data_IF_216657874737
#
_entry.id   IF_216657874737
#
_cell.length_a   1.000
_cell.length_b   1.000
_cell.length_c   1.000
_cell.angle_alpha   90.00
_cell.angle_beta   90.00
_cell.angle_gamma   90.00
#
_symmetry.space_group_name_H-M   'P 1'
#
loop_
_entity.id
_entity.type
_entity.pdbx_description
1 polymer ?
#
# COMPACT_ATOMS: atom_id res chain seq x y z
N UNK A 1 15.56 -3.25 -49.41
CA UNK A 1 14.11 -1.84 -49.63
C UNK A 1 13.32 -2.79 -48.65
N UNK A 2 13.76 -3.43 -47.38
CA UNK A 2 12.33 -4.26 -46.87
C UNK A 2 12.71 -4.35 -45.36
N UNK A 3 11.87 -2.87 -45.02
CA UNK A 3 11.62 -2.48 -43.09
C UNK A 3 11.82 -4.00 -42.37
N UNK A 4 12.19 -4.26 -41.53
CA UNK A 4 12.30 -5.34 -40.36
C UNK A 4 12.12 -4.48 -39.24
N UNK A 5 11.12 -3.32 -39.04
CA UNK A 5 10.45 -3.03 -37.59
C UNK A 5 10.23 -3.78 -36.41
N UNK A 6 11.34 -4.21 -35.57
CA UNK A 6 10.77 -5.41 -34.68
C UNK A 6 9.46 -4.78 -33.71
N UNK A 7 8.69 -4.98 -33.50
CA UNK A 7 7.37 -4.28 -33.03
C UNK A 7 7.56 -5.27 -31.27
N UNK A 8 7.70 -4.52 -30.26
CA UNK A 8 8.08 -5.12 -28.90
C UNK A 8 6.90 -5.85 -28.31
N UNK A 9 6.47 -6.80 -27.56
CA UNK A 9 6.24 -7.76 -27.03
C UNK A 9 5.02 -6.93 -25.97
N UNK A 10 3.98 -7.06 -26.08
CA UNK A 10 2.99 -6.34 -25.23
C UNK A 10 2.73 -7.58 -23.91
N UNK A 11 2.81 -7.14 -22.88
CA UNK A 11 2.60 -7.70 -21.54
C UNK A 11 1.30 -8.02 -21.38
N UNK A 12 0.37 -8.90 -21.04
CA UNK A 12 -0.17 -9.55 -20.01
C UNK A 12 -0.82 -8.88 -19.09
N UNK A 13 -1.76 -9.16 -18.68
CA UNK A 13 -3.57 -9.03 -17.41
C UNK A 13 -3.35 -8.14 -16.91
N UNK A 14 -4.44 -7.32 -17.77
CA UNK A 14 -5.07 -6.55 -16.57
C UNK A 14 -6.86 -7.09 -17.07
N UNK A 15 -7.11 -8.47 -16.45
CA UNK A 15 -8.54 -9.25 -16.60
C UNK A 15 -9.17 -8.93 -14.76
N UNK A 16 -9.80 -7.97 -14.95
CA UNK A 16 -10.96 -8.16 -13.79
C UNK A 16 -12.37 -8.25 -14.42
N UNK A 17 -13.18 -9.48 -14.32
CA UNK A 17 -14.46 -9.23 -15.15
C UNK A 17 -15.55 -8.44 -13.70
N UNK A 18 -16.10 -7.58 -14.53
CA UNK A 18 -17.54 -7.40 -13.52
C UNK A 18 -17.89 -8.12 -12.92
N UNK A 19 -18.98 -8.12 -11.30
CA UNK A 19 -19.93 -8.76 -11.07
C UNK A 19 -20.27 -7.62 -10.19
N UNK A 20 -21.93 -7.30 -10.81
CA UNK A 20 -22.75 -7.11 -10.08
C UNK A 20 -22.80 -5.50 -9.89
N UNK A 21 -23.52 -5.08 -10.89
CA UNK A 21 -24.39 -3.72 -10.91
C UNK A 21 -25.48 -4.19 -10.34
N UNK A 22 -26.16 -2.89 -9.41
CA UNK A 22 -27.39 -2.54 -9.58
C UNK A 22 -27.72 -1.54 -9.24
N UNK A 23 -28.80 -0.60 -10.10
CA UNK A 23 -29.36 0.37 -10.45
C UNK A 23 -29.54 1.67 -9.25
N UNK A 24 -28.82 2.69 -9.97
CA UNK A 24 -29.46 3.90 -9.68
C UNK A 24 -29.61 4.78 -11.26
N UNK A 25 -30.73 5.57 -12.43
CA UNK A 25 -30.71 5.86 -13.13
C UNK A 25 -30.35 7.31 -13.66
N UNK A 26 -28.84 7.23 -13.48
CA UNK A 26 -27.98 8.41 -14.22
C UNK A 26 -27.30 7.61 -15.58
N UNK A 27 -27.27 8.18 -16.42
CA UNK A 27 -26.50 7.25 -17.59
C UNK A 27 -25.22 8.24 -16.95
N UNK A 28 -23.78 7.70 -16.68
CA UNK A 28 -22.55 8.06 -15.81
C UNK A 28 -22.32 9.08 -17.22
N UNK A 29 -22.00 10.41 -16.88
CA UNK A 29 -21.43 11.12 -17.57
C UNK A 29 -20.30 10.18 -18.80
N UNK A 30 -20.15 10.54 -19.72
CA UNK A 30 -19.29 9.68 -20.39
C UNK A 30 -17.78 10.72 -20.47
N UNK A 31 -16.81 9.87 -20.40
CA UNK A 31 -15.14 10.61 -19.89
C UNK A 31 -15.18 11.70 -20.62
N UNK A 32 -15.63 11.44 -21.91
CA UNK A 32 -15.23 12.70 -23.26
C UNK A 32 -16.28 13.91 -22.96
N UNK A 33 -17.79 13.94 -22.05
CA UNK A 33 -18.72 14.64 -21.66
C UNK A 33 -17.89 15.44 -20.24
N UNK A 34 -17.29 14.92 -19.25
CA UNK A 34 -16.30 15.31 -18.18
C UNK A 34 -14.99 15.78 -18.96
N UNK A 35 -14.47 15.67 -20.11
CA UNK A 35 -13.43 16.50 -20.76
C UNK A 35 -14.25 17.91 -21.19
N UNK A 36 -15.59 17.94 -21.13
CA UNK A 36 -15.95 18.82 -22.04
C UNK A 36 -16.21 20.61 -20.82
N UNK A 37 -15.66 20.10 -19.53
CA UNK A 37 -15.82 21.03 -18.24
C UNK A 37 -14.48 21.50 -17.92
N UNK A 38 -13.51 20.70 -18.67
CA UNK A 38 -12.26 20.82 -18.26
C UNK A 38 -11.31 21.24 -19.54
N UNK A 39 -10.28 22.26 -19.10
CA UNK A 39 -9.45 23.09 -19.51
C UNK A 39 -8.31 22.64 -19.04
N UNK A 40 -6.88 21.76 -19.41
CA UNK A 40 -5.83 21.60 -18.81
C UNK A 40 -5.54 21.19 -17.07
N UNK A 41 -6.42 20.71 -16.89
CA UNK A 41 -6.86 20.31 -15.43
C UNK A 41 -7.73 21.08 -14.41
N UNK A 42 -8.40 22.25 -14.70
CA UNK A 42 -9.12 22.94 -14.20
C UNK A 42 -10.63 23.18 -14.26
N UNK A 43 -11.57 23.13 -13.89
CA UNK A 43 -13.16 23.02 -14.22
C UNK A 43 -12.89 24.57 -14.83
N UNK A 44 -14.15 24.74 -16.40
CA UNK A 44 -14.06 25.54 -16.95
C UNK A 44 -14.97 26.55 -16.46
N UNK A 45 -15.88 26.41 -15.66
CA UNK A 45 -17.13 27.17 -14.64
C UNK A 45 -15.61 27.78 -13.80
N UNK A 46 -15.50 28.95 -13.40
CA UNK A 46 -15.05 29.45 -12.30
C UNK A 46 -16.11 29.18 -10.96
N UNK A 47 -16.90 29.50 -11.14
CA UNK A 47 -17.58 28.93 -9.42
C UNK A 47 -17.27 28.14 -9.03
N UNK A 48 -17.69 26.74 -9.60
CA UNK A 48 -16.97 25.36 -9.61
C UNK A 48 -15.53 25.03 -9.24
N UNK A 49 -14.66 26.01 -9.93
CA UNK A 49 -13.20 25.96 -9.68
C UNK A 49 -12.96 26.79 -8.08
N UNK A 50 -13.65 27.54 -7.96
CA UNK A 50 -13.50 28.05 -6.82
C UNK A 50 -13.78 27.23 -5.43
N UNK A 51 -15.02 26.79 -5.47
CA UNK A 51 -15.64 26.13 -4.58
C UNK A 51 -14.29 24.63 -4.48
N UNK A 52 -13.60 24.15 -5.48
CA UNK A 52 -12.66 23.18 -5.25
C UNK A 52 -11.87 23.74 -4.67
N UNK A 53 -11.04 24.73 -5.03
CA UNK A 53 -9.99 25.13 -4.45
C UNK A 53 -10.07 25.81 -2.93
N UNK A 54 -11.54 26.20 -2.43
CA UNK A 54 -11.43 26.41 -1.05
C UNK A 54 -11.93 24.97 -0.48
N UNK A 55 -12.37 23.87 -0.95
CA UNK A 55 -12.01 22.88 -0.09
C UNK A 55 -11.28 22.00 -0.13
N UNK A 56 -10.31 21.98 -1.26
CA UNK A 56 -8.85 21.64 -1.23
C UNK A 56 -7.87 21.92 0.16
N UNK A 57 -8.12 23.36 0.33
CA UNK A 57 -7.31 24.20 1.29
C UNK A 57 -7.98 23.99 2.77
N UNK A 58 -9.26 23.51 2.51
CA UNK A 58 -9.81 23.35 4.10
C UNK A 58 -9.36 21.84 4.24
N UNK A 59 -9.04 21.13 3.57
CA UNK A 59 -8.87 19.86 3.34
C UNK A 59 -7.24 19.32 3.97
N UNK A 60 -6.40 20.65 3.30
CA UNK A 60 -4.71 21.08 3.87
C UNK A 60 -4.31 20.85 4.99
N UNK A 61 -5.67 22.47 5.50
CA UNK A 61 -5.76 22.81 6.73
C UNK A 61 -5.70 21.50 7.90
N UNK A 62 -6.95 21.25 7.33
CA UNK A 62 -7.26 19.63 8.57
C UNK A 62 -5.89 18.76 8.46
N UNK A 63 -5.31 18.20 7.10
CA UNK A 63 -4.07 17.83 7.46
C UNK A 63 -3.36 18.42 8.31
N UNK A 64 -2.82 19.21 8.28
CA UNK A 64 -1.48 20.10 8.72
C UNK A 64 -2.24 20.18 10.06
N UNK A 65 -3.25 20.36 10.42
CA UNK A 65 -3.47 20.44 12.25
C UNK A 65 -3.38 18.97 12.95
N UNK A 66 -3.60 18.00 11.72
CA UNK A 66 -3.46 16.72 12.66
C UNK A 66 -2.00 15.81 12.22
N UNK A 67 -1.34 16.67 12.22
CA UNK A 67 0.36 16.44 11.59
C UNK A 67 0.86 17.48 13.11
N UNK A 68 0.04 18.36 13.24
CA UNK A 68 0.50 19.13 14.83
C UNK A 68 -0.21 19.03 15.99
N UNK A 69 -1.35 17.89 15.67
CA UNK A 69 -1.84 17.53 16.65
C UNK A 69 -1.16 16.43 17.77
N UNK A 70 -0.87 15.37 16.37
CA UNK A 70 0.20 14.02 16.70
C UNK A 70 1.43 14.11 16.38
N UNK A 71 2.15 14.61 17.38
CA UNK A 71 3.37 14.58 17.63
C UNK A 71 4.07 13.00 17.35
N UNK A 72 2.97 12.05 18.03
CA UNK A 72 2.88 10.75 17.84
C UNK A 72 3.86 10.26 16.26
N UNK A 73 3.61 10.70 15.18
CA UNK A 73 3.42 10.44 13.81
C UNK A 73 5.07 10.96 13.69
N UNK A 74 5.49 12.39 14.21
CA UNK A 74 7.18 13.03 13.81
C UNK A 74 7.95 11.89 14.18
N UNK A 75 7.58 11.67 15.63
CA UNK A 75 8.54 11.01 16.62
C UNK A 75 8.82 9.71 16.25
N UNK A 76 7.62 8.75 15.11
CA UNK A 76 7.95 7.59 14.53
C UNK A 76 8.87 7.74 13.16
N UNK A 77 8.49 9.10 12.47
CA UNK A 77 9.59 9.15 11.35
C UNK A 77 10.93 9.39 12.02
N UNK A 78 11.20 10.38 12.52
CA UNK A 78 12.30 10.58 13.08
C UNK A 78 13.47 9.25 13.55
N UNK A 79 12.58 8.40 14.06
CA UNK A 79 12.75 7.00 14.43
C UNK A 79 13.64 6.30 13.09
N UNK A 80 12.35 6.31 12.17
CA UNK A 80 12.47 5.23 10.98
C UNK A 80 14.09 6.24 9.86
N UNK A 81 14.25 7.31 9.93
CA UNK A 81 14.49 8.01 9.76
C UNK A 81 16.21 8.01 9.89
N UNK A 82 16.43 7.97 11.31
CA UNK A 82 17.76 7.65 11.76
C UNK A 82 17.95 5.92 11.80
N UNK A 83 16.80 5.17 11.78
CA UNK A 83 17.57 3.82 11.83
C UNK A 83 17.52 3.34 10.17
N UNK A 84 17.23 3.95 8.93
CA UNK A 84 17.67 3.86 7.60
C UNK A 84 19.34 4.59 7.62
N UNK A 85 19.31 5.46 8.35
CA UNK A 85 20.72 6.62 8.04
C UNK A 85 21.90 5.60 8.88
N UNK A 86 21.55 5.01 10.43
CA UNK A 86 22.47 4.01 10.45
C UNK A 86 22.87 2.74 9.85
N UNK A 87 21.82 2.14 9.42
CA UNK A 87 21.34 0.45 8.69
C UNK A 87 21.97 1.11 7.25
N UNK A 88 21.83 1.41 6.36
CA UNK A 88 21.77 2.00 4.94
C UNK A 88 21.55 0.81 4.17
N UNK A 89 20.29 0.30 4.21
CA UNK A 89 20.07 -0.69 3.73
C UNK A 89 19.89 -0.46 2.09
N UNK A 90 20.39 -1.46 1.36
CA UNK A 90 20.76 -1.39 -0.11
C UNK A 90 18.79 -0.96 -0.81
N UNK A 91 17.80 -1.96 -0.10
CA UNK A 91 16.49 -1.60 -0.75
C UNK A 91 15.38 -1.23 0.73
N UNK A 92 15.68 -0.02 0.65
CA UNK A 92 14.84 0.97 1.67
C UNK A 92 13.28 0.56 1.98
N UNK A 93 12.60 0.10 0.61
CA UNK A 93 11.38 -0.35 0.96
C UNK A 93 11.20 -1.50 1.53
N UNK A 94 11.93 -2.59 1.73
CA UNK A 94 11.26 -4.16 2.26
C UNK A 94 12.10 -3.84 3.59
N UNK A 95 12.68 -2.66 3.87
CA UNK A 95 13.33 -2.09 5.75
C UNK A 95 12.24 -1.31 5.97
N UNK A 96 11.27 -0.84 4.75
CA UNK A 96 10.53 0.41 5.78
C UNK A 96 8.78 -0.55 5.88
N UNK A 97 8.87 -1.68 5.01
CA UNK A 97 7.46 -2.76 5.07
C UNK A 97 8.06 -3.50 6.67
N UNK A 98 9.19 -4.15 6.52
CA UNK A 98 9.82 -4.84 7.82
C UNK A 98 9.61 -3.75 9.12
N UNK A 99 9.69 -2.46 9.16
CA UNK A 99 9.87 -1.43 10.26
C UNK A 99 8.72 -0.98 10.49
N UNK A 100 7.77 -1.25 9.92
CA UNK A 100 6.38 -0.80 9.92
C UNK A 100 5.12 -1.94 10.12
N UNK A 101 5.68 -3.19 9.59
CA UNK A 101 5.20 -4.51 10.09
C UNK A 101 4.79 -4.14 11.77
N UNK A 102 5.45 -3.84 12.42
CA UNK A 102 5.20 -3.97 13.96
C UNK A 102 3.89 -2.85 14.34
N UNK A 103 4.01 -1.83 13.71
CA UNK A 103 2.70 -1.21 13.59
C UNK A 103 1.24 -1.61 13.71
N UNK A 104 0.97 -2.62 13.22
CA UNK A 104 -0.13 -2.75 12.47
C UNK A 104 -0.74 -3.29 13.61
N UNK A 105 -2.04 -2.43 13.65
CA UNK A 105 -3.03 -2.72 14.59
C UNK A 105 -3.85 -4.39 14.10
N UNK A 106 -3.29 -5.53 15.20
CA UNK A 106 -4.30 -6.38 14.78
C UNK A 106 -5.49 -5.89 15.83
N UNK A 107 -6.99 -5.88 14.12
CA UNK A 107 -7.96 -5.83 14.64
C UNK A 107 -8.25 -6.88 15.43
N UNK A 108 -8.97 -6.56 16.87
CA UNK A 108 -9.37 -7.64 17.89
C UNK A 108 -10.37 -8.94 16.97
N UNK A 109 -10.44 -8.99 15.84
CA UNK A 109 -10.67 -10.28 15.31
C UNK A 109 -9.72 -11.11 14.25
N UNK A 110 -8.67 -10.77 15.02
CA UNK A 110 -7.12 -11.66 13.67
C UNK A 110 -6.31 -12.17 15.01
N UNK A 111 -6.51 -12.27 16.31
CA UNK A 111 -5.91 -12.35 17.65
C UNK A 111 -5.95 -13.76 17.90
N UNK A 112 -7.45 -14.48 16.69
CA UNK A 112 -7.78 -16.07 17.61
C UNK A 112 -7.16 -17.13 16.06
N UNK A 113 -6.58 -16.25 14.98
CA UNK A 113 -5.98 -16.68 13.78
C UNK A 113 -4.31 -17.03 13.62
N UNK A 114 -3.87 -16.48 13.91
CA UNK A 114 -2.68 -16.32 13.67
C UNK A 114 -1.60 -17.10 15.47
N UNK A 115 -2.28 -17.31 16.20
CA UNK A 115 -1.81 -18.34 17.71
C UNK A 115 -1.98 -19.95 17.15
N UNK A 116 -2.51 -20.36 16.42
CA UNK A 116 -2.75 -21.43 16.12
C UNK A 116 -1.73 -21.63 14.72
N UNK A 117 -1.17 -21.26 14.17
CA UNK A 117 -0.01 -21.56 12.86
C UNK A 117 1.02 -21.54 13.38
N UNK A 118 1.55 -20.87 14.78
CA UNK A 118 3.24 -21.09 15.26
C UNK A 118 3.16 -22.05 16.64
N UNK A 119 2.56 -23.05 16.56
CA UNK A 119 2.10 -24.43 17.29
C UNK A 119 2.75 -25.73 16.58
N UNK A 120 3.61 -25.53 15.33
CA UNK A 120 3.98 -27.26 15.35
C UNK A 120 5.56 -26.85 15.00
N UNK A 121 6.47 -26.42 15.70
CA UNK A 121 7.69 -27.48 15.37
C UNK A 121 8.45 -27.26 16.63
N UNK A 122 8.43 -28.05 17.69
CA UNK A 122 9.08 -28.58 18.73
C UNK A 122 9.39 -30.41 18.57
N UNK A 123 10.55 -30.38 18.03
CA UNK A 123 11.04 -31.80 18.59
C UNK A 123 12.62 -31.98 18.44
N UNK A 124 13.45 -31.39 19.21
CA UNK A 124 15.03 -32.07 19.57
C UNK A 124 15.69 -33.41 18.87
N UNK A 125 16.62 -33.46 18.57
CA UNK A 125 16.90 -34.27 18.06
C UNK A 125 17.08 -35.87 19.32
N UNK A 126 16.75 -37.58 18.92
CA UNK A 126 16.52 -38.37 19.82
C UNK A 126 18.08 -38.50 19.24
N UNK A 127 18.87 -38.66 20.19
CA UNK A 127 20.13 -39.25 20.83
C UNK A 127 20.01 -40.93 20.88
N UNK A 128 20.57 -41.25 19.78
CA UNK A 128 20.46 -42.97 19.51
C UNK A 128 22.59 -43.21 19.67
N UNK A 129 23.17 -43.42 20.77
CA UNK A 129 22.74 -45.00 21.27
C UNK A 129 24.03 -45.85 20.18
N UNK A 130 25.30 -45.69 20.78
CA UNK A 130 25.99 -46.39 20.09
C UNK A 130 26.63 -47.60 21.16
N UNK A 131 25.74 -48.69 21.00
CA UNK A 131 26.05 -49.59 22.42
C UNK A 131 27.30 -50.58 21.79
N UNK A 132 27.97 -50.81 22.61
CA UNK A 132 29.14 -52.39 22.78
C UNK A 132 30.18 -52.15 22.06
N UNK A 133 31.12 -52.89 22.18
CA UNK A 133 31.42 -54.12 23.14
C UNK A 133 33.30 -54.28 23.09
N UNK A 134 33.72 -54.92 24.23
CA UNK A 134 34.95 -55.40 24.34
C UNK A 134 35.51 -56.47 23.51
N UNK A 135 36.72 -56.28 23.26
CA UNK A 135 37.73 -57.06 23.16
C UNK A 135 39.31 -56.11 22.98
#
# INVERSE_FOLDING_TARGET
>A
ILAQAQAARASRTHQCPARLARAAGGSPMTPAEYAAYEVDGRMKDPEQQEKLELREEELKQEHTKYLEQHPELRQLLNDFMSSVLLHRPEQVFDFAREYFSAFKQVGPEESKAAEEAAGAETAPPPAAGEEAESR
#
